data_IF_151111781214
#
_entry.id   IF_151111781214
#
_cell.length_a   1.000
_cell.length_b   1.000
_cell.length_c   1.000
_cell.angle_alpha   90.00
_cell.angle_beta   90.00
_cell.angle_gamma   90.00
#
_symmetry.space_group_name_H-M   'P 1'
#
loop_
_entity.id
_entity.type
_entity.pdbx_description
1 polymer ?
#
# COMPACT_ATOMS: atom_id res chain seq x y z
N UNK A 1 14.29 8.02 -10.35
CA UNK A 1 14.96 8.29 -9.01
C UNK A 1 15.09 9.43 -8.30
N UNK A 2 15.39 10.38 -9.01
CA UNK A 2 15.62 11.45 -8.62
C UNK A 2 14.18 12.18 -7.80
N UNK A 3 13.12 12.29 -8.25
CA UNK A 3 11.37 12.50 -8.09
C UNK A 3 10.94 11.70 -6.63
N UNK A 4 11.42 10.50 -6.85
CA UNK A 4 11.00 9.63 -5.62
C UNK A 4 11.90 9.82 -4.31
N UNK A 5 13.29 10.17 -4.44
CA UNK A 5 14.10 10.17 -3.39
C UNK A 5 13.41 11.96 -2.76
N UNK A 6 12.75 12.62 -3.74
CA UNK A 6 12.53 14.29 -3.08
C UNK A 6 11.08 13.85 -2.28
N UNK A 7 10.25 13.02 -3.37
CA UNK A 7 9.04 12.54 -2.34
C UNK A 7 9.17 12.16 -0.85
N UNK A 8 10.12 11.25 -0.49
CA UNK A 8 10.36 10.25 0.53
C UNK A 8 11.11 11.50 1.37
N UNK A 9 12.01 11.86 0.95
CA UNK A 9 12.61 13.41 2.15
C UNK A 9 11.19 14.57 1.98
N UNK A 10 10.15 14.77 1.41
CA UNK A 10 9.50 15.64 1.83
C UNK A 10 8.31 15.36 2.87
N UNK A 11 8.00 13.71 2.49
CA UNK A 11 7.34 13.15 4.01
C UNK A 11 8.03 12.47 5.07
N UNK A 12 9.32 12.91 4.93
CA UNK A 12 10.50 12.25 6.39
C UNK A 12 10.51 14.12 6.70
N UNK A 13 10.37 14.90 6.02
CA UNK A 13 10.16 16.82 6.69
C UNK A 13 8.70 16.55 7.52
N UNK A 14 7.69 16.26 6.71
CA UNK A 14 6.48 16.29 7.47
C UNK A 14 6.33 15.37 8.64
N UNK A 15 6.60 14.18 8.96
CA UNK A 15 6.90 13.42 9.53
C UNK A 15 7.60 13.90 10.89
N UNK A 16 8.86 15.00 10.54
CA UNK A 16 9.44 15.11 11.82
C UNK A 16 8.40 16.25 12.91
N UNK A 17 7.46 17.02 12.45
CA UNK A 17 6.59 17.88 12.65
C UNK A 17 5.39 16.89 13.25
N UNK A 18 5.04 15.59 12.85
CA UNK A 18 4.01 15.04 12.95
C UNK A 18 3.28 14.97 14.46
N UNK A 19 2.70 14.47 14.86
CA UNK A 19 1.61 14.30 16.72
C UNK A 19 1.87 13.03 16.85
N UNK A 20 1.88 12.43 17.71
CA UNK A 20 1.88 10.89 17.87
C UNK A 20 0.74 10.32 18.13
N UNK A 21 1.04 9.38 17.26
CA UNK A 21 -1.17 8.32 16.95
C UNK A 21 -1.51 7.81 17.81
N UNK A 22 -2.52 7.65 18.28
CA UNK A 22 -3.73 7.15 18.86
C UNK A 22 -3.16 6.00 19.47
N UNK A 23 -3.27 5.23 20.46
CA UNK A 23 -2.80 3.67 20.81
C UNK A 23 -4.62 3.36 19.92
N UNK A 24 -3.94 2.20 18.72
CA UNK A 24 -4.99 1.62 18.29
C UNK A 24 -4.13 0.23 18.24
N UNK A 25 -5.07 -0.73 17.97
CA UNK A 25 -4.31 -2.28 17.59
C UNK A 25 -5.07 -2.72 16.34
N UNK A 26 -6.25 -1.80 16.36
CA UNK A 26 -7.16 -2.25 14.64
C UNK A 26 -6.86 -0.98 13.54
N UNK A 27 -6.29 -0.88 12.31
CA UNK A 27 -6.39 0.29 11.53
C UNK A 27 -7.02 -0.28 10.61
N UNK A 28 -8.29 0.46 9.68
CA UNK A 28 -9.13 -0.32 8.73
C UNK A 28 -9.15 1.11 7.85
N UNK A 29 -8.69 0.78 6.29
CA UNK A 29 -8.54 1.82 5.44
C UNK A 29 -9.21 1.03 4.10
N UNK A 30 -10.21 2.21 3.56
CA UNK A 30 -10.39 1.99 1.89
C UNK A 30 -10.29 2.89 0.92
N UNK A 31 -9.50 1.99 -0.15
CA UNK A 31 -8.61 2.81 -0.91
C UNK A 31 -8.49 2.07 -1.90
N UNK A 32 -7.34 3.05 -2.81
CA UNK A 32 -6.63 2.37 -4.14
C UNK A 32 -5.26 2.28 -4.18
N UNK A 33 -4.74 1.13 -4.35
CA UNK A 33 -3.19 0.42 -4.59
C UNK A 33 -3.13 -0.47 -4.00
N UNK A 34 -1.54 -1.23 -4.30
CA UNK A 34 -1.48 -2.16 -3.40
C UNK A 34 -1.84 -2.88 -2.09
N UNK A 35 -1.67 -1.76 -1.45
CA UNK A 35 -2.15 -1.79 0.14
C UNK A 35 -3.28 -2.36 0.30
N UNK A 36 -4.26 -1.97 -1.04
CA UNK A 36 -5.26 -2.28 -0.42
C UNK A 36 -6.18 -3.65 -1.20
N UNK A 37 -4.54 -4.03 -2.21
CA UNK A 37 -5.51 -5.42 -3.10
C UNK A 37 -5.77 -4.84 -4.36
N UNK A 38 -5.41 -3.06 -4.77
CA UNK A 38 -6.40 -3.04 -6.03
C UNK A 38 -7.10 -1.88 -5.79
N UNK A 39 -8.40 -1.83 -5.46
CA UNK A 39 -9.90 -1.17 -5.09
C UNK A 39 -10.04 -2.23 -3.96
N UNK A 40 -9.58 -1.48 -2.89
CA UNK A 40 -10.30 -2.18 -1.52
C UNK A 40 -9.94 -1.96 -0.06
N UNK A 41 -9.78 -2.62 0.81
CA UNK A 41 -9.71 -2.69 2.20
C UNK A 41 -7.62 -2.93 2.48
N UNK A 42 -7.55 -1.81 3.40
CA UNK A 42 -6.37 -2.09 3.88
C UNK A 42 -6.56 -2.48 5.69
N UNK A 43 -6.04 -3.78 6.19
CA UNK A 43 -6.34 -3.90 7.65
C UNK A 43 -4.98 -3.55 8.15
N UNK A 44 -4.42 -3.35 9.34
CA UNK A 44 -3.10 -3.15 10.30
C UNK A 44 -4.10 -3.31 11.39
N UNK A 45 -3.04 -4.62 11.64
CA UNK A 45 -3.35 -5.58 12.95
C UNK A 45 -2.19 -5.25 13.71
N UNK A 46 -2.33 -4.60 14.91
CA UNK A 46 -0.31 -4.38 15.55
C UNK A 46 -1.20 -2.50 16.27
N UNK A 47 0.38 -2.29 17.19
CA UNK A 47 0.23 -1.23 17.54
C UNK A 47 0.55 -0.13 16.89
N UNK A 48 -0.41 1.02 17.40
CA UNK A 48 -0.14 2.03 16.50
C UNK A 48 0.20 2.03 15.20
N UNK A 49 -1.27 1.70 14.43
CA UNK A 49 -0.77 1.50 13.27
C UNK A 49 0.56 0.71 12.61
N UNK A 50 1.31 -0.13 13.38
CA UNK A 50 2.33 -1.11 12.88
C UNK A 50 2.15 -2.35 13.70
N UNK A 51 1.94 -3.31 12.61
CA UNK A 51 2.05 -4.50 12.71
C UNK A 51 1.67 -5.59 11.09
N UNK A 52 0.84 -6.70 11.43
CA UNK A 52 0.52 -7.00 10.15
C UNK A 52 -0.18 -6.36 9.61
N UNK A 53 0.21 -6.40 8.18
CA UNK A 53 -0.91 -5.79 7.00
C UNK A 53 -1.30 -6.97 6.21
N UNK A 54 -2.85 -6.69 6.10
CA UNK A 54 -3.71 -7.61 4.67
C UNK A 54 -4.30 -6.36 4.09
N UNK A 55 -4.16 -6.37 3.05
CA UNK A 55 -4.70 -6.40 1.64
C UNK A 55 -5.80 -6.78 1.30
N UNK A 56 -7.26 -6.26 0.76
CA UNK A 56 -8.22 -7.18 0.17
C UNK A 56 -9.21 -6.28 -1.20
N UNK A 57 -8.76 -6.29 -2.35
CA UNK A 57 -9.49 -5.65 -2.88
C UNK A 57 -9.82 -6.67 -4.26
N UNK A 58 -9.97 -5.66 -5.18
CA UNK A 58 -10.44 -6.23 -6.76
C UNK A 58 -9.33 -5.22 -7.46
N UNK A 59 -8.92 -6.22 -8.46
CA UNK A 59 -8.08 -5.35 -9.56
C UNK A 59 -8.46 -5.24 -10.68
N UNK A 60 -8.31 -4.71 -12.00
CA UNK A 60 -8.96 -4.39 -13.16
C UNK A 60 -9.19 -5.67 -13.35
N UNK A 61 -10.20 -5.81 -14.09
CA UNK A 61 -11.02 -6.99 -14.47
C UNK A 61 -11.53 -8.13 -13.74
N UNK A 62 -12.15 -7.40 -12.62
CA UNK A 62 -12.33 -8.27 -11.35
C UNK A 62 -11.77 -9.13 -11.25
N UNK A 63 -10.37 -9.48 -11.03
CA UNK A 63 -9.71 -10.19 -10.15
C UNK A 63 -9.87 -9.88 -8.88
N UNK A 64 -9.45 -10.72 -7.98
CA UNK A 64 -9.04 -10.72 -6.17
C UNK A 64 -7.79 -10.04 -6.14
N UNK A 65 -7.85 -9.22 -5.69
CA UNK A 65 -6.32 -8.66 -5.64
C UNK A 65 -5.92 -8.90 -3.77
N UNK A 66 -4.76 -9.17 -3.41
CA UNK A 66 -4.57 -9.21 -1.85
C UNK A 66 -2.87 -9.02 -1.57
N UNK A 67 -2.70 -8.23 -0.80
CA UNK A 67 -1.33 -8.07 -0.15
C UNK A 67 -1.30 -8.06 1.72
N UNK A 68 -0.13 -8.94 1.72
CA UNK A 68 0.01 -9.50 3.09
C UNK A 68 1.27 -9.15 2.88
N UNK A 69 2.02 -8.25 4.31
CA UNK A 69 2.69 -8.20 4.93
C UNK A 69 3.06 -7.37 6.12
N UNK A 70 4.47 -6.46 6.42
CA UNK A 70 4.58 -5.57 7.78
C UNK A 70 4.77 -4.50 7.37
N UNK A 71 3.93 -3.45 8.34
CA UNK A 71 3.77 -1.91 8.63
C UNK A 71 4.63 -1.88 9.63
N UNK A 72 5.23 -0.68 9.35
CA UNK A 72 5.68 0.15 10.25
C UNK A 72 5.40 1.75 10.39
N UNK A 73 4.91 2.28 11.34
CA UNK A 73 4.24 3.19 11.56
C UNK A 73 5.38 4.28 12.47
N UNK A 74 5.83 5.13 12.09
CA UNK A 74 6.81 6.44 12.87
C UNK A 74 6.03 7.30 13.00
N UNK A 75 4.82 7.67 13.76
CA UNK A 75 4.09 9.05 13.49
C UNK A 75 3.08 9.20 13.10
N UNK A 76 2.82 10.15 11.95
CA UNK A 76 2.26 10.01 10.59
C UNK A 76 2.47 9.17 9.30
N UNK A 77 4.02 8.79 9.48
CA UNK A 77 5.09 8.11 8.68
C UNK A 77 4.45 6.91 8.40
N UNK A 78 4.76 5.50 7.53
CA UNK A 78 4.69 4.60 7.55
C UNK A 78 5.57 3.87 6.48
N UNK A 79 6.16 2.69 6.55
CA UNK A 79 6.81 2.30 5.97
C UNK A 79 6.21 0.71 5.60
N UNK A 80 6.11 0.26 4.54
CA UNK A 80 5.81 -1.64 4.26
C UNK A 80 6.78 -2.51 3.42
N UNK A 81 6.35 -3.71 3.95
CA UNK A 81 7.08 -4.51 3.09
C UNK A 81 5.82 -5.87 2.96
N UNK A 82 5.32 -6.18 1.93
CA UNK A 82 4.83 -6.98 1.50
C UNK A 82 4.89 -7.94 0.42
N UNK A 83 3.80 -8.68 0.71
CA UNK A 83 4.18 -10.00 -1.01
C UNK A 83 2.58 -10.15 -1.38
N UNK A 84 2.05 -9.50 -2.32
CA UNK A 84 0.95 -9.83 -2.98
C UNK A 84 0.50 -9.80 -4.60
N UNK A 85 -0.85 -9.58 -4.71
CA UNK A 85 -1.31 -9.53 -6.49
C UNK A 85 -0.86 -7.78 -6.90
N UNK A 86 0.03 -7.94 -7.49
CA UNK A 86 0.18 -6.40 -7.93
C UNK A 86 0.05 -6.01 -9.40
N UNK A 87 -0.58 -6.89 -10.15
CA UNK A 87 -1.24 -6.38 -11.61
C UNK A 87 -1.96 -7.93 -11.77
N UNK A 88 -2.39 -7.62 -13.28
CA UNK A 88 -2.95 -9.27 -14.10
C UNK A 88 -2.32 -8.65 -15.39
N UNK A 89 -2.14 -9.85 -16.33
CA UNK A 89 -2.09 -9.76 -17.40
C UNK A 89 -2.46 -10.82 -18.17
N UNK A 90 -2.85 -10.36 -19.38
CA UNK A 90 -3.74 -11.18 -20.31
C UNK A 90 -2.85 -11.47 -21.92
N UNK A 91 -2.46 -12.52 -22.40
CA UNK A 91 -1.68 -12.71 -23.55
C UNK A 91 -2.49 -13.42 -24.68
N UNK A 92 -3.12 -12.65 -25.55
CA UNK A 92 -3.71 -12.96 -26.69
C UNK A 92 -5.36 -13.52 -25.81
N UNK A 93 -5.97 -14.15 -26.67
CA UNK A 93 -7.16 -15.02 -25.85
C UNK A 93 -6.90 -16.34 -24.65
N UNK A 94 -6.28 -16.04 -24.05
CA UNK A 94 -5.95 -16.67 -23.04
C UNK A 94 -6.54 -16.37 -21.53
N UNK A 95 -6.46 -16.75 -20.32
CA UNK A 95 -7.12 -16.72 -19.42
C UNK A 95 -6.16 -15.65 -18.98
N UNK A 96 -7.11 -14.10 -18.15
CA UNK A 96 -6.54 -13.61 -17.34
C UNK A 96 -5.37 -13.96 -16.00
N UNK A 97 -4.02 -13.75 -16.29
CA UNK A 97 -3.43 -14.45 -15.06
C UNK A 97 -3.00 -12.95 -14.09
N UNK A 98 -2.48 -13.52 -12.74
CA UNK A 98 -2.14 -12.89 -11.90
C UNK A 98 -1.06 -12.53 -11.40
N UNK A 99 -0.47 -11.18 -11.31
CA UNK A 99 1.02 -10.98 -11.08
C UNK A 99 1.59 -11.25 -9.42
N UNK A 100 2.00 -11.60 -9.18
CA UNK A 100 2.58 -11.89 -7.38
C UNK A 100 3.91 -11.13 -7.59
N UNK A 101 3.91 -10.20 -6.68
CA UNK A 101 5.17 -9.47 -6.74
C UNK A 101 5.24 -9.35 -5.11
N UNK A 102 7.11 -9.07 -4.57
CA UNK A 102 6.89 -7.87 -3.39
C UNK A 102 6.82 -6.40 -3.59
N UNK A 103 6.23 -5.97 -2.63
CA UNK A 103 5.62 -4.46 -2.60
C UNK A 103 6.73 -3.76 -1.79
N UNK A 104 7.66 -2.94 -2.00
CA UNK A 104 8.04 -1.82 -0.84
C UNK A 104 7.01 -0.49 -0.80
N UNK A 105 6.64 0.14 0.16
CA UNK A 105 6.25 1.20 0.05
C UNK A 105 6.66 2.08 1.36
N UNK A 106 6.50 3.49 0.95
CA UNK A 106 6.97 4.51 2.10
C UNK A 106 5.32 5.47 1.72
N UNK A 107 4.64 5.59 2.93
CA UNK A 107 3.32 6.77 3.19
C UNK A 107 3.25 7.23 3.82
N UNK A 108 2.23 8.12 4.30
CA UNK A 108 2.29 9.62 5.17
C UNK A 108 0.42 9.34 5.63
N UNK A 109 0.09 9.65 6.64
CA UNK A 109 -1.79 9.67 6.67
C UNK A 109 -1.57 11.27 7.62
N UNK A 110 -2.43 11.75 6.78
CA UNK A 110 -2.81 12.69 7.09
C UNK A 110 -4.39 12.32 8.31
N UNK A 111 -3.82 12.47 9.52
CA UNK A 111 -4.51 13.06 10.79
C UNK A 111 -6.12 13.59 10.74
N UNK A 112 -7.40 13.34 10.52
CA UNK A 112 -8.08 13.78 10.68
C UNK A 112 -9.11 13.61 12.01
N UNK A 113 -9.67 15.07 12.25
CA UNK A 113 -10.11 15.60 13.71
C UNK A 113 -9.03 15.80 15.25
N UNK A 114 -9.85 16.28 15.86
CA UNK A 114 -8.85 16.02 17.29
C UNK A 114 -8.24 14.62 17.58
N UNK A 115 -9.07 13.35 17.61
CA UNK A 115 -9.19 12.41 18.06
C UNK A 115 -8.27 11.64 17.27
N UNK A 116 -8.15 11.77 15.94
CA UNK A 116 -6.93 11.27 14.76
C UNK A 116 -7.47 9.68 14.90
N UNK A 117 -8.64 9.94 15.14
CA UNK A 117 -9.32 7.98 14.71
C UNK A 117 -9.69 8.12 13.56
N UNK A 118 -9.35 8.88 12.45
CA UNK A 118 -9.44 8.95 11.01
C UNK A 118 -8.57 9.76 10.45
N UNK A 119 -7.84 9.28 9.27
CA UNK A 119 -6.96 9.52 8.10
C UNK A 119 -7.27 9.30 6.89
N UNK A 120 -6.39 10.03 5.92
CA UNK A 120 -5.92 9.52 4.69
C UNK A 120 -4.75 9.61 4.30
N UNK A 121 -4.92 8.42 3.37
CA UNK A 121 -3.43 7.35 3.28
C UNK A 121 -3.22 7.40 1.98
N UNK A 122 -1.59 8.21 1.91
CA UNK A 122 -0.89 8.47 0.61
C UNK A 122 0.51 7.92 0.79
N UNK A 123 0.76 7.16 -0.42
CA UNK A 123 1.37 5.85 -0.54
C UNK A 123 2.29 6.24 -1.99
N UNK A 124 3.75 6.24 -1.86
CA UNK A 124 4.59 5.85 -3.01
C UNK A 124 5.55 4.46 -2.72
N UNK A 125 5.55 3.55 -3.74
CA UNK A 125 6.66 2.60 -3.44
C UNK A 125 6.91 1.82 -5.02
N UNK A 126 7.59 0.53 -4.66
CA UNK A 126 8.03 -0.02 -5.85
C UNK A 126 7.72 -1.66 -5.71
N UNK A 127 7.15 -1.89 -6.74
CA UNK A 127 7.38 -3.52 -6.85
C UNK A 127 8.23 -4.36 -7.45
N UNK A 128 8.67 -5.31 -6.58
CA UNK A 128 10.04 -6.45 -6.84
C UNK A 128 9.85 -7.23 -7.22
N UNK A 129 10.80 -7.96 -7.74
CA UNK A 129 10.76 -9.58 -8.13
C UNK A 129 9.05 -10.26 -9.34
N UNK A 130 8.44 -8.92 -9.60
CA UNK A 130 7.35 -9.27 -10.39
C UNK A 130 8.17 -10.33 -11.80
N UNK A 131 6.96 -10.83 -12.46
CA UNK A 131 7.95 -11.75 -13.38
C UNK A 131 7.56 -10.89 -14.72
N UNK A 132 9.10 -11.08 -15.43
CA UNK A 132 8.98 -10.83 -17.45
C UNK A 132 7.94 -11.25 -17.58
N UNK A 133 6.74 -10.61 -18.23
CA UNK A 133 6.50 -11.28 -19.04
C UNK A 133 6.49 -11.26 -20.76
N UNK A 134 7.02 -11.97 -21.82
CA UNK A 134 7.21 -12.16 -22.69
C UNK A 134 5.67 -12.12 -23.83
N UNK A 135 5.27 -10.75 -24.16
CA UNK A 135 4.28 -10.52 -25.28
C UNK A 135 4.63 -10.27 -26.63
N UNK A 136 4.45 -11.17 -27.96
CA UNK A 136 5.43 -11.12 -28.84
C UNK A 136 6.82 -11.09 -28.94
N UNK A 137 7.30 -10.25 -30.09
CA UNK A 137 8.86 -10.20 -29.68
C UNK A 137 9.35 -10.03 -28.23
N UNK A 138 8.68 -8.79 -27.36
CA UNK A 138 9.40 -7.66 -26.64
C UNK A 138 9.03 -8.71 -25.26
N UNK A 139 9.85 -8.22 -24.28
CA UNK A 139 9.49 -8.88 -22.62
C UNK A 139 9.70 -7.39 -22.06
N UNK A 140 8.27 -7.68 -21.19
CA UNK A 140 7.84 -6.61 -20.14
C UNK A 140 8.32 -6.80 -18.79
N UNK A 141 9.38 -6.07 -18.21
CA UNK A 141 9.69 -5.94 -16.72
C UNK A 141 7.85 -5.99 -15.76
N UNK A 142 7.10 -6.32 -15.26
CA UNK A 142 6.55 -5.80 -14.03
C UNK A 142 6.38 -5.21 -13.72
N UNK A 143 7.83 -4.93 -12.73
CA UNK A 143 8.63 -4.26 -11.86
C UNK A 143 8.56 -2.62 -12.15
N UNK A 144 7.57 -2.28 -11.06
CA UNK A 144 7.34 -0.62 -11.00
C UNK A 144 6.89 0.47 -10.14
N UNK A 145 6.75 1.68 -10.28
CA UNK A 145 6.64 2.73 -9.15
C UNK A 145 4.84 2.53 -9.01
N UNK A 146 4.60 1.97 -7.73
CA UNK A 146 3.19 1.58 -7.10
C UNK A 146 2.89 3.13 -6.50
N UNK A 147 1.15 3.28 -6.37
CA UNK A 147 0.62 4.55 -5.68
C UNK A 147 0.03 4.15 -4.97
N UNK A 148 -0.44 4.30 -3.26
CA UNK A 148 -1.84 3.98 -3.07
C UNK A 148 -2.50 5.46 -2.07
N UNK A 149 -3.82 5.58 -2.30
CA UNK A 149 -4.48 6.90 -1.97
C UNK A 149 -5.68 5.86 -1.21
N UNK A 150 -5.70 6.24 -0.16
CA UNK A 150 -7.38 6.18 0.79
C UNK A 150 -7.46 6.75 2.00
N UNK A 151 -8.83 6.08 2.67
CA UNK A 151 -9.17 6.79 3.74
C UNK A 151 -9.48 5.63 4.45
N UNK A 152 -8.97 6.15 5.91
CA UNK A 152 -8.98 4.71 7.10
C UNK A 152 -9.35 5.87 8.26
N UNK A 153 -9.63 4.08 8.91
CA UNK A 153 -10.33 4.46 10.40
C UNK A 153 -9.57 3.87 11.64
N UNK A 154 -9.30 4.18 12.78
CA UNK A 154 -7.95 3.86 13.67
C UNK A 154 -9.15 3.07 14.90
N UNK A 155 -8.80 2.09 15.23
CA UNK A 155 -10.22 1.71 16.75
C UNK A 155 -8.77 1.92 17.94
N UNK A 156 -9.37 2.70 18.56
CA UNK A 156 -8.55 3.31 19.98
C UNK A 156 -8.91 2.10 20.89
N UNK A 157 -7.84 1.75 21.79
CA UNK A 157 -8.11 1.01 22.61
C UNK A 157 -8.44 1.89 23.81
N UNK A 158 -9.67 2.01 24.36
CA UNK A 158 -10.06 2.58 25.64
C UNK A 158 -9.59 1.93 27.01
#
# INVERSE_FOLDING_TARGET
MKIILTIILSLFICAANAQDLPNSYVNVGLGVGMNYGGFGTKTVLGYRNSGLLVGLGLMGNGIVGYEIGGQLAIKSLYFNLGYGVSGTYQINDDPIESVKSGNFMVGYMVDLGKEKTSFIDIAIGHTIGAPTIQIGPFEEDQSGVTFALGIGMRFPNK
#
